data_IF_574320960734
#
_entry.id   IF_574320960734
#
_cell.length_a   1.000
_cell.length_b   1.000
_cell.length_c   1.000
_cell.angle_alpha   90.00
_cell.angle_beta   90.00
_cell.angle_gamma   90.00
#
_symmetry.space_group_name_H-M   'P 1'
#
loop_
_entity.id
_entity.type
_entity.pdbx_description
1 polymer ?
#
# COMPACT_ATOMS: atom_id res chain seq x y z
N UNK A 1 -23.56 4.73 -15.60
CA UNK A 1 -22.44 5.26 -14.78
C UNK A 1 -21.33 5.06 -14.08
N UNK A 2 -20.08 5.17 -14.41
CA UNK A 2 -19.20 4.98 -13.77
C UNK A 2 -19.01 5.22 -12.13
N UNK A 3 -18.77 4.14 -11.46
CA UNK A 3 -18.29 4.20 -10.04
C UNK A 3 -16.70 4.49 -9.92
N UNK A 4 -16.62 5.47 -9.33
CA UNK A 4 -15.35 6.23 -9.03
C UNK A 4 -14.52 4.98 -8.04
N UNK A 5 -12.99 4.80 -9.03
CA UNK A 5 -12.31 3.68 -8.09
C UNK A 5 -11.49 4.06 -7.21
N UNK A 6 -11.50 3.98 -6.36
CA UNK A 6 -10.54 3.94 -5.16
C UNK A 6 -9.47 3.00 -4.29
N UNK A 7 -7.92 3.40 -4.90
CA UNK A 7 -6.87 2.77 -4.24
C UNK A 7 -6.73 3.00 -3.26
N UNK A 8 -7.31 2.53 -1.46
CA UNK A 8 -6.47 3.03 -0.42
C UNK A 8 -5.17 2.12 -0.12
N UNK A 9 -3.86 3.23 0.16
CA UNK A 9 -2.61 2.93 0.26
C UNK A 9 -2.52 3.32 1.51
N UNK A 10 -1.88 2.10 2.82
CA UNK A 10 -2.20 2.50 4.24
C UNK A 10 -0.46 3.15 3.76
N UNK A 11 0.35 3.90 4.71
CA UNK A 11 1.60 3.91 4.84
C UNK A 11 2.15 3.92 6.59
N UNK A 12 2.80 4.30 7.39
CA UNK A 12 3.44 3.90 8.35
C UNK A 12 2.91 5.95 9.32
N UNK A 13 2.58 6.30 8.70
CA UNK A 13 2.33 7.88 9.33
C UNK A 13 1.50 7.94 8.48
N UNK A 14 1.02 7.95 7.21
CA UNK A 14 -0.41 8.50 6.64
C UNK A 14 -0.59 7.37 5.74
N UNK A 15 -1.12 7.75 4.65
CA UNK A 15 -2.56 7.41 3.80
C UNK A 15 -2.89 7.78 2.55
N UNK A 16 -2.73 7.39 1.24
CA UNK A 16 -2.69 7.84 0.09
C UNK A 16 -4.39 7.11 -0.76
N UNK A 17 -5.16 7.87 -1.45
CA UNK A 17 -5.96 7.27 -2.30
C UNK A 17 -6.17 7.36 -3.42
N UNK A 18 -5.45 6.55 -4.36
CA UNK A 18 -5.75 6.52 -5.91
C UNK A 18 -6.47 6.57 -6.73
N UNK A 19 -7.18 7.28 -7.46
CA UNK A 19 -8.50 7.03 -8.45
C UNK A 19 -8.06 6.50 -9.53
N UNK A 20 -8.13 5.15 -9.68
CA UNK A 20 -7.60 4.87 -11.08
C UNK A 20 -8.41 5.20 -12.34
N UNK A 21 -10.31 5.53 -12.17
CA UNK A 21 -10.76 5.59 -13.32
C UNK A 21 -10.96 7.14 -13.41
N UNK A 22 -10.48 7.83 -12.70
CA UNK A 22 -10.67 9.88 -12.59
C UNK A 22 -10.87 9.90 -14.06
N UNK A 23 -10.42 9.73 -15.36
CA UNK A 23 -10.73 10.16 -16.82
C UNK A 23 -11.94 9.71 -16.90
N UNK A 24 -12.73 8.34 -16.58
CA UNK A 24 -13.65 8.12 -16.68
C UNK A 24 -15.08 8.82 -16.18
N UNK A 25 -14.29 9.33 -14.89
CA UNK A 25 -15.39 9.67 -13.95
C UNK A 25 -16.31 11.47 -14.46
N UNK A 26 -17.47 11.34 -14.74
CA UNK A 26 -18.33 13.05 -14.74
C UNK A 26 -17.43 14.36 -14.18
N UNK A 27 -17.24 15.09 -14.56
CA UNK A 27 -16.64 16.65 -13.62
C UNK A 27 -17.36 17.27 -12.40
N UNK A 28 -18.69 16.52 -12.68
CA UNK A 28 -19.51 16.78 -11.54
C UNK A 28 -19.14 15.67 -10.21
N UNK A 29 -18.97 14.61 -10.54
CA UNK A 29 -17.96 13.39 -9.38
C UNK A 29 -16.99 14.07 -9.14
N UNK A 30 -15.81 14.42 -9.96
CA UNK A 30 -15.21 15.31 -9.98
C UNK A 30 -14.53 16.22 -8.61
N UNK A 31 -15.61 16.62 -9.14
CA UNK A 31 -15.96 18.20 -7.78
C UNK A 31 -16.23 17.78 -6.59
N UNK A 32 -17.26 16.40 -6.52
CA UNK A 32 -17.66 15.97 -5.48
C UNK A 32 -16.67 15.62 -4.69
N UNK A 33 -15.76 14.77 -5.15
CA UNK A 33 -14.27 14.44 -4.50
C UNK A 33 -13.41 15.32 -4.19
N UNK A 34 -13.25 16.55 -5.38
CA UNK A 34 -12.39 17.43 -4.54
C UNK A 34 -12.66 18.27 -3.39
N UNK A 35 -13.85 18.55 -3.67
CA UNK A 35 -14.68 19.41 -2.38
C UNK A 35 -14.98 17.96 -0.58
N UNK A 36 -14.94 16.95 -1.17
CA UNK A 36 -14.99 15.66 0.30
C UNK A 36 -13.30 15.90 0.68
N UNK A 37 -12.56 16.33 -0.24
CA UNK A 37 -11.16 15.88 -0.14
C UNK A 37 -10.70 17.06 0.73
N UNK A 38 -11.26 18.39 0.07
CA UNK A 38 -11.27 19.88 0.37
C UNK A 38 -11.70 19.86 2.17
N UNK A 39 -12.93 19.63 2.33
CA UNK A 39 -13.65 19.60 3.16
C UNK A 39 -13.28 18.98 4.88
N UNK A 40 -12.21 17.93 4.29
CA UNK A 40 -11.99 17.22 5.72
C UNK A 40 -9.70 17.68 5.67
N UNK A 41 -9.63 18.89 5.39
CA UNK A 41 -8.30 19.51 4.95
C UNK A 41 -7.14 18.80 4.46
N UNK A 42 -7.49 17.87 3.44
CA UNK A 42 -6.51 17.04 2.74
C UNK A 42 -6.22 17.90 1.36
N UNK A 43 -5.28 17.55 0.76
CA UNK A 43 -5.16 17.27 -0.26
C UNK A 43 -5.47 16.42 -1.78
N UNK A 44 -5.62 17.13 -2.91
CA UNK A 44 -5.74 16.28 -3.96
C UNK A 44 -4.91 16.80 -4.92
N UNK A 45 -4.06 15.98 -5.39
CA UNK A 45 -3.15 16.41 -6.41
C UNK A 45 -3.80 15.37 -7.84
N UNK A 46 -4.15 16.35 -8.91
CA UNK A 46 -4.79 15.81 -9.70
C UNK A 46 -3.14 15.19 -11.21
N UNK A 47 -2.42 15.41 -11.04
CA UNK A 47 -1.26 15.23 -11.84
C UNK A 47 -1.20 13.54 -11.56
N UNK A 48 -1.27 13.23 -9.97
CA UNK A 48 -0.97 11.68 -9.78
C UNK A 48 -2.42 11.15 -9.82
N UNK A 49 -3.30 11.51 -9.53
CA UNK A 49 -4.83 11.24 -9.31
C UNK A 49 -4.88 10.39 -8.10
N UNK A 50 -4.29 11.07 -6.97
CA UNK A 50 -3.75 11.18 -5.85
C UNK A 50 -4.72 11.84 -4.77
N UNK A 51 -5.27 11.72 -3.50
CA UNK A 51 -5.30 12.58 -2.23
C UNK A 51 -4.99 11.77 -1.06
N UNK A 52 -4.64 12.90 -0.37
CA UNK A 52 -4.60 12.28 0.90
C UNK A 52 -5.53 13.47 1.89
N UNK A 53 -5.72 12.61 3.43
CA UNK A 53 -6.83 14.01 4.02
C UNK A 53 -5.55 13.63 5.78
N UNK A 54 -5.47 14.86 6.64
CA UNK A 54 -4.81 14.74 7.51
C UNK A 54 -5.82 14.01 8.92
N UNK A 55 -6.82 13.24 8.66
CA UNK A 55 -7.27 12.59 9.86
C UNK A 55 -5.95 11.00 9.48
N UNK A 56 -5.41 10.66 10.57
CA UNK A 56 -5.17 9.00 10.47
C UNK A 56 -6.85 8.25 10.57
N UNK A 57 -6.82 7.12 9.01
CA UNK A 57 -8.09 6.36 8.92
C UNK A 57 -7.53 5.35 8.16
N UNK A 58 -8.14 4.43 9.25
CA UNK A 58 -7.99 3.02 8.71
C UNK A 58 -9.25 2.56 7.51
N UNK A 59 -9.08 2.01 6.35
CA UNK A 59 -9.69 1.55 5.46
C UNK A 59 -10.96 1.13 5.75
N UNK A 60 -11.49 0.54 6.79
CA UNK A 60 -12.85 0.43 7.43
C UNK A 60 -13.48 1.77 7.39
N UNK A 61 -12.51 3.01 8.39
CA UNK A 61 -13.12 4.08 8.26
C UNK A 61 -13.29 4.97 6.95
N UNK A 62 -12.22 4.28 6.32
CA UNK A 62 -12.52 5.69 4.94
C UNK A 62 -13.46 4.69 3.85
N UNK A 63 -14.02 3.64 3.68
CA UNK A 63 -15.59 3.15 3.27
C UNK A 63 -16.42 3.67 3.63
N UNK A 64 -16.68 3.67 5.53
CA UNK A 64 -17.16 4.12 6.07
C UNK A 64 -18.07 5.49 5.87
N UNK A 65 -16.83 6.91 5.72
CA UNK A 65 -17.06 7.82 5.24
C UNK A 65 -17.46 8.14 4.04
N UNK A 66 -16.67 7.57 2.75
CA UNK A 66 -17.77 7.07 1.74
C UNK A 66 -19.07 7.09 1.38
N UNK A 67 -19.37 5.78 2.14
CA UNK A 67 -21.01 6.02 2.39
C UNK A 67 -21.86 6.21 2.69
N UNK A 68 -21.50 7.69 3.99
CA UNK A 68 -21.93 8.41 4.33
C UNK A 68 -21.86 9.42 3.52
N UNK A 69 -21.03 10.04 2.64
CA UNK A 69 -21.28 10.86 1.74
C UNK A 69 -21.81 11.00 0.32
N UNK A 70 -22.49 9.59 0.08
CA UNK A 70 -23.43 9.25 -0.80
C UNK A 70 -21.96 8.89 -2.15
N UNK A 71 -20.98 8.97 -1.75
CA UNK A 71 -20.30 8.70 -3.03
C UNK A 71 -20.05 7.10 -3.57
N UNK A 72 -20.68 6.64 -4.76
CA UNK A 72 -20.63 5.45 -5.58
C UNK A 72 -19.58 5.32 -6.03
N UNK A 73 -18.50 4.33 -4.98
CA UNK A 73 -17.31 4.11 -5.24
C UNK A 73 -16.96 2.45 -4.94
N UNK A 74 -15.67 2.06 -5.81
CA UNK A 74 -15.24 0.96 -5.43
C UNK A 74 -13.92 1.26 -4.92
N UNK A 75 -14.02 0.28 -3.79
CA UNK A 75 -12.47 0.76 -2.73
C UNK A 75 -12.07 -0.29 -2.75
N UNK A 76 -10.50 -0.72 -3.09
CA UNK A 76 -9.59 -1.25 -3.13
C UNK A 76 -8.96 -1.08 -1.57
N UNK A 77 -8.32 -1.51 -0.95
CA UNK A 77 -7.19 -1.78 -0.11
C UNK A 77 -5.95 -2.33 -0.96
N UNK A 78 -4.86 -1.72 -0.72
CA UNK A 78 -3.51 -1.77 -1.36
C UNK A 78 -2.78 -1.83 0.18
N UNK A 79 -2.12 -3.01 -0.12
CA UNK A 79 -1.35 -3.11 0.88
C UNK A 79 -0.03 -3.10 0.35
N UNK A 80 0.85 -1.98 0.65
CA UNK A 80 2.26 -1.66 0.44
C UNK A 80 3.09 -2.85 0.82
N UNK A 81 3.28 -3.81 0.08
CA UNK A 81 4.27 -4.99 0.39
C UNK A 81 5.35 -4.09 0.48
N UNK A 82 5.66 -4.42 1.86
CA UNK A 82 7.09 -3.47 2.34
C UNK A 82 8.35 -4.49 1.58
N UNK A 83 8.99 -4.64 0.79
CA UNK A 83 9.66 -5.50 0.23
C UNK A 83 11.00 -4.95 1.37
N UNK A 84 10.86 -6.21 2.00
CA UNK A 84 12.25 -6.12 3.41
C UNK A 84 13.69 -5.43 2.57
N UNK A 85 13.14 -4.84 3.16
CA UNK A 85 15.31 -3.99 2.61
C UNK A 85 16.11 -4.50 3.66
N UNK A 86 15.77 -5.84 4.54
CA UNK A 86 17.03 -6.13 4.90
C UNK A 86 17.75 -6.62 4.42
N UNK A 87 18.47 -5.94 4.20
CA UNK A 87 20.26 -6.51 3.81
C UNK A 87 20.72 -7.41 4.42
N UNK A 88 20.94 -8.88 3.49
CA UNK A 88 22.17 -9.38 4.13
C UNK A 88 23.63 -9.24 4.72
N UNK A 89 23.87 -9.26 6.15
CA UNK A 89 24.88 -8.93 6.81
C UNK A 89 25.94 -9.68 6.66
N UNK A 90 25.84 -10.87 6.31
CA UNK A 90 27.15 -11.97 6.11
C UNK A 90 26.72 -12.93 4.83
N UNK A 91 28.10 -13.32 4.92
CA UNK A 91 28.34 -14.14 3.92
C UNK A 91 28.34 -13.83 2.47
N UNK A 92 28.14 -14.45 1.38
CA UNK A 92 28.47 -14.26 -0.10
C UNK A 92 27.89 -13.27 -0.61
N UNK A 93 26.43 -13.23 0.12
CA UNK A 93 25.41 -11.91 -0.59
C UNK A 93 25.25 -10.56 0.49
N UNK A 94 26.41 -10.88 1.19
CA UNK A 94 26.23 -9.50 1.49
C UNK A 94 26.41 -7.84 1.35
N UNK A 95 25.09 -7.40 1.65
CA UNK A 95 24.72 -6.35 0.86
C UNK A 95 23.23 -5.90 0.20
N UNK A 96 22.97 -7.96 -0.33
CA UNK A 96 21.78 -7.74 -0.72
C UNK A 96 20.50 -8.10 0.09
N UNK A 97 19.82 -7.38 -0.43
CA UNK A 97 18.01 -7.94 0.29
C UNK A 97 18.12 -9.09 -0.32
N UNK A 98 16.88 -9.72 1.63
CA UNK A 98 16.51 -10.81 1.14
C UNK A 98 15.71 -11.70 0.02
N UNK A 99 14.79 -10.29 -1.01
CA UNK A 99 14.12 -10.54 -2.08
C UNK A 99 14.62 -10.40 -2.91
N UNK A 100 16.21 -10.63 -3.23
CA UNK A 100 16.99 -10.44 -4.51
C UNK A 100 18.00 -11.76 -4.17
N UNK A 101 18.04 -12.64 -3.50
CA UNK A 101 18.78 -14.21 -3.11
C UNK A 101 17.80 -15.21 -4.08
N UNK A 102 19.03 -16.19 -4.71
CA UNK A 102 18.27 -17.33 -4.92
C UNK A 102 17.64 -17.93 -3.72
N UNK A 103 16.36 -19.28 -4.40
CA UNK A 103 16.11 -19.65 -3.21
C UNK A 103 16.17 -21.11 -2.70
N UNK A 104 17.60 -21.69 -3.37
CA UNK A 104 18.56 -22.32 -2.64
C UNK A 104 19.54 -22.05 -1.56
N UNK A 105 19.42 -20.58 -1.18
CA UNK A 105 20.43 -20.10 -0.57
C UNK A 105 19.63 -19.49 0.90
N UNK A 106 18.18 -19.36 0.13
CA UNK A 106 17.08 -19.09 1.06
C UNK A 106 16.79 -20.17 2.17
N UNK A 107 16.84 -21.72 1.36
CA UNK A 107 16.54 -22.76 2.41
C UNK A 107 17.51 -22.99 2.87
N UNK A 108 18.59 -22.90 2.51
CA UNK A 108 20.18 -23.00 3.45
C UNK A 108 20.08 -22.57 4.28
N UNK A 109 19.90 -20.78 4.33
CA UNK A 109 19.87 -20.19 5.30
C UNK A 109 18.84 -20.60 6.42
N UNK A 110 17.92 -21.14 5.96
CA UNK A 110 16.67 -21.78 7.11
C UNK A 110 17.67 -22.52 8.04
N UNK A 111 18.13 -23.90 7.39
CA UNK A 111 18.44 -24.50 7.93
C UNK A 111 20.28 -24.43 8.43
N UNK A 112 20.71 -23.37 8.65
CA UNK A 112 21.98 -23.39 8.91
C UNK A 112 22.14 -21.75 9.51
N UNK A 113 21.12 -20.54 9.76
CA UNK A 113 21.49 -19.59 10.23
C UNK A 113 20.71 -19.65 11.29
N UNK A 114 21.26 -19.51 12.71
CA UNK A 114 20.63 -19.67 13.73
C UNK A 114 20.68 -18.29 14.79
N UNK A 115 20.57 -17.07 13.64
CA UNK A 115 20.48 -15.65 14.27
C UNK A 115 19.58 -14.68 14.53
N UNK A 116 19.56 -13.82 14.80
CA UNK A 116 18.41 -12.92 15.17
C UNK A 116 17.68 -12.72 13.88
N UNK A 117 18.17 -12.87 13.07
CA UNK A 117 17.47 -12.72 11.65
C UNK A 117 16.51 -13.95 10.67
N UNK A 118 16.42 -15.24 11.83
CA UNK A 118 15.79 -16.33 11.55
C UNK A 118 14.21 -15.69 11.24
N UNK A 119 13.56 -14.51 11.69
CA UNK A 119 12.01 -14.23 11.45
C UNK A 119 12.28 -13.82 10.20
N UNK A 120 13.09 -13.09 9.86
CA UNK A 120 13.13 -11.94 8.36
C UNK A 120 12.95 -13.60 7.14
N UNK A 121 14.48 -14.24 7.26
CA UNK A 121 13.81 -15.16 6.57
C UNK A 121 12.91 -16.19 6.52
N UNK A 122 12.13 -16.61 7.41
CA UNK A 122 10.92 -16.96 7.51
C UNK A 122 9.73 -16.39 6.86
N UNK A 123 9.80 -15.30 7.58
CA UNK A 123 8.89 -13.80 7.00
C UNK A 123 9.01 -13.96 4.94
N UNK A 124 10.03 -13.57 4.40
CA UNK A 124 10.67 -13.82 2.92
C UNK A 124 10.08 -15.10 2.58
N UNK A 125 10.62 -16.60 2.74
CA UNK A 125 10.21 -17.57 2.81
C UNK A 125 8.27 -17.69 2.13
N UNK A 126 7.90 -17.42 3.29
CA UNK A 126 6.68 -17.46 3.17
C UNK A 126 5.84 -16.82 2.47
N UNK A 127 6.31 -14.92 2.18
CA UNK A 127 6.31 -14.18 1.11
C UNK A 127 6.66 -14.30 -0.08
N UNK A 128 7.56 -15.41 -0.55
CA UNK A 128 7.47 -16.36 -1.69
C UNK A 128 7.16 -17.59 -1.96
N UNK A 129 6.35 -18.17 -0.73
CA UNK A 129 5.17 -19.01 -1.10
C UNK A 129 5.90 -20.65 -0.77
N UNK A 130 7.64 -20.73 -0.42
CA UNK A 130 8.05 -21.79 -0.53
C UNK A 130 8.47 -22.83 0.46
#
# INVERSE_FOLDING_TARGET
MYKAHFVFTKFHNSFSVHVENLEQLSVEQIQTIESFVKQRKGLFDFNTYTFVIQKRLEFSEFVSLLQKSAIDAVCEENFLKVQQTQKIEFGKYKGLAYSDLPDSYLLWLKSNYNGKNRETIDAELKFRNL
#
